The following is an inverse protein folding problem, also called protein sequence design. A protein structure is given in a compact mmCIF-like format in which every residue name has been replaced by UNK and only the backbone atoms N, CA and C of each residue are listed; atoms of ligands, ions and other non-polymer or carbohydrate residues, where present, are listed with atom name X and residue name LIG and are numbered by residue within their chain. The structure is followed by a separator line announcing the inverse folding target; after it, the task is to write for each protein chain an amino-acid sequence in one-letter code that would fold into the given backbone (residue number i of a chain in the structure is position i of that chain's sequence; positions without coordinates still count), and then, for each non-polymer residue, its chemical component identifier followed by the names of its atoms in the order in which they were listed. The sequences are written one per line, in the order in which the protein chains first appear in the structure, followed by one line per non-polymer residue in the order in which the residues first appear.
data_IF_275914246062
#
_entry.id   IF_275914246062
#
_cell.length_a   1.000
_cell.length_b   1.000
_cell.length_c   1.000
_cell.angle_alpha   90.00
_cell.angle_beta   90.00
_cell.angle_gamma   90.00
#
_symmetry.space_group_name_H-M   'P 1'
#
loop_
_entity.id
_entity.type
_entity.pdbx_description
1 polymer ?
#
# COMPACT_ATOMS: atom_id res chain seq x y z
N UNK A 1 22.52 58.82 -17.08
CA UNK A 1 21.49 58.58 -18.08
C UNK A 1 22.57 57.37 -18.42
N UNK A 2 21.71 56.51 -18.93
CA UNK A 2 22.03 54.96 -19.59
C UNK A 2 20.89 54.08 -19.57
N UNK A 3 20.76 53.71 -20.87
CA UNK A 3 19.05 53.43 -20.72
C UNK A 3 19.34 51.86 -21.93
N UNK A 4 18.22 51.27 -21.29
CA UNK A 4 17.84 50.34 -22.18
C UNK A 4 18.74 48.84 -22.89
N UNK A 5 18.55 47.50 -23.23
CA UNK A 5 17.18 46.98 -23.50
C UNK A 5 17.37 45.47 -23.70
N UNK A 6 16.81 44.78 -22.66
CA UNK A 6 15.96 43.59 -23.50
C UNK A 6 16.38 42.57 -24.21
N UNK A 7 16.57 41.72 -23.75
CA UNK A 7 15.67 40.27 -24.72
C UNK A 7 15.60 38.71 -23.49
N UNK A 8 14.44 38.74 -23.47
CA UNK A 8 13.44 37.94 -24.05
C UNK A 8 14.11 36.51 -24.41
N UNK A 9 14.23 35.18 -23.71
CA UNK A 9 14.55 33.95 -24.19
C UNK A 9 13.73 33.05 -23.03
N UNK A 10 12.43 32.73 -22.75
CA UNK A 10 11.26 32.09 -21.84
C UNK A 10 11.49 30.75 -22.98
N UNK A 11 12.59 29.50 -22.83
CA UNK A 11 12.21 28.12 -22.86
C UNK A 11 10.92 27.59 -21.85
N UNK A 12 9.80 27.76 -22.26
CA UNK A 12 8.64 26.95 -21.13
C UNK A 12 8.85 25.23 -21.67
N UNK A 13 9.36 24.44 -20.73
CA UNK A 13 9.68 23.32 -20.35
C UNK A 13 8.30 22.77 -19.58
N UNK A 14 7.77 22.41 -20.76
CA UNK A 14 6.67 21.97 -20.12
C UNK A 14 6.64 20.43 -19.04
N UNK A 15 6.73 20.51 -17.50
CA UNK A 15 7.37 19.35 -17.07
C UNK A 15 5.26 18.54 -17.03
N UNK A 16 5.58 17.28 -17.82
CA UNK A 16 4.65 16.87 -17.29
C UNK A 16 4.34 15.49 -16.10
N UNK A 17 3.38 16.25 -15.56
CA UNK A 17 3.72 15.33 -14.11
C UNK A 17 3.04 14.19 -14.33
N UNK A 18 3.45 13.16 -14.01
CA UNK A 18 3.13 11.86 -13.74
C UNK A 18 2.52 11.90 -12.71
N UNK A 19 0.99 11.31 -12.42
CA UNK A 19 0.05 11.30 -11.50
C UNK A 19 0.63 9.59 -10.63
N UNK A 20 1.34 9.95 -10.03
CA UNK A 20 1.46 8.39 -9.52
C UNK A 20 0.18 8.05 -8.73
N UNK A 21 -0.63 7.33 -9.13
CA UNK A 21 -1.78 6.61 -8.45
C UNK A 21 -0.87 6.03 -7.42
N UNK A 22 -0.95 6.34 -6.01
CA UNK A 22 -0.12 5.96 -5.23
C UNK A 22 -0.75 4.61 -5.00
N UNK A 23 -0.04 3.43 -5.08
CA UNK A 23 -0.67 1.99 -4.46
C UNK A 23 -0.13 1.60 -3.56
N UNK A 24 -1.65 1.64 -2.52
CA UNK A 24 -1.56 0.97 -1.68
C UNK A 24 -0.86 -0.30 -1.17
N UNK A 25 0.44 -0.10 -0.80
CA UNK A 25 1.39 -1.35 -0.93
C UNK A 25 0.47 -2.07 0.55
N UNK A 26 -0.04 -2.90 0.63
CA UNK A 26 0.09 -3.50 2.27
C UNK A 26 0.88 -4.74 2.35
N UNK A 27 1.50 -4.97 3.57
CA UNK A 27 1.91 -6.17 3.72
C UNK A 27 1.39 -7.45 3.43
N UNK A 28 2.76 -7.97 2.94
CA UNK A 28 2.37 -9.46 2.48
C UNK A 28 2.21 -9.99 1.51
N UNK A 29 2.26 -8.81 0.39
CA UNK A 29 2.11 -8.44 -1.02
C UNK A 29 0.50 -8.75 -1.29
N UNK A 30 -0.20 -7.60 -0.58
CA UNK A 30 -1.24 -6.99 -0.73
C UNK A 30 -2.20 -8.41 -0.46
N UNK A 31 -1.93 -9.59 -0.05
CA UNK A 31 -2.78 -10.76 0.28
C UNK A 31 -3.75 -10.58 1.32
N UNK A 32 -4.57 -10.93 1.97
CA UNK A 32 -5.93 -11.01 3.08
C UNK A 32 -5.17 -11.49 4.09
N UNK A 33 -5.07 -10.75 5.44
CA UNK A 33 -4.12 -11.05 6.34
C UNK A 33 -4.70 -12.20 7.50
N UNK A 34 -5.90 -12.29 7.29
CA UNK A 34 -6.89 -13.37 7.69
C UNK A 34 -6.73 -14.10 7.34
N UNK A 35 -6.84 -14.32 5.86
CA UNK A 35 -6.95 -15.37 5.01
C UNK A 35 -5.32 -16.19 5.54
N UNK A 36 -3.87 -15.45 5.32
CA UNK A 36 -2.91 -15.96 5.22
C UNK A 36 -2.98 -16.81 6.69
N UNK A 37 -3.54 -15.86 8.00
CA UNK A 37 -3.75 -16.70 9.28
C UNK A 37 -4.01 -18.16 9.02
N UNK A 38 -5.37 -18.27 8.29
CA UNK A 38 -5.45 -19.71 7.92
C UNK A 38 -4.75 -20.35 6.67
N UNK A 39 -3.92 -20.39 6.12
CA UNK A 39 -3.21 -20.67 5.74
C UNK A 39 -3.70 -20.82 3.61
N UNK A 40 -4.26 -19.01 3.81
CA UNK A 40 -4.86 -19.26 2.33
C UNK A 40 -4.52 -17.74 1.71
N UNK A 41 -3.70 -18.20 0.32
CA UNK A 41 -3.26 -17.13 -0.08
C UNK A 41 -4.78 -16.21 -1.10
N UNK A 42 -4.91 -15.03 -0.40
CA UNK A 42 -6.27 -14.76 -1.30
C UNK A 42 -5.93 -13.26 -1.65
N UNK A 43 -5.71 -12.74 -2.69
CA UNK A 43 -4.97 -11.73 -3.42
C UNK A 43 -6.07 -10.71 -2.90
N UNK A 44 -5.64 -9.65 -2.94
CA UNK A 44 -6.38 -8.31 -2.57
C UNK A 44 -6.22 -6.79 -3.25
N UNK A 45 -6.90 -6.22 -3.73
CA UNK A 45 -6.87 -4.38 -4.10
C UNK A 45 -6.58 -3.92 -2.93
N UNK A 46 -6.64 -4.33 -1.68
CA UNK A 46 -6.23 -3.47 -0.42
C UNK A 46 -7.56 -2.79 -0.02
N UNK A 47 -8.60 -2.66 -1.08
CA UNK A 47 -9.76 -1.78 -0.48
C UNK A 47 -10.03 -1.55 0.37
N UNK A 48 -10.32 -2.65 1.80
CA UNK A 48 -10.53 -3.05 2.99
C UNK A 48 -9.32 -3.31 3.52
N UNK A 49 -8.61 -2.29 4.34
CA UNK A 49 -7.33 -2.30 4.95
C UNK A 49 -7.17 -1.43 6.67
N UNK A 50 -6.75 -2.38 6.90
CA UNK A 50 -5.81 -1.33 8.53
C UNK A 50 -4.59 -1.12 8.55
N UNK A 51 -4.41 -0.03 9.02
CA UNK A 51 -2.76 0.81 9.36
C UNK A 51 -2.71 0.54 10.74
N UNK A 52 -1.41 -0.50 11.19
CA UNK A 52 -1.27 -0.56 12.39
C UNK A 52 0.21 -0.43 12.68
N UNK A 53 0.95 0.59 13.53
CA UNK A 53 2.38 0.50 13.72
C UNK A 53 3.13 1.13 12.50
N UNK A 54 2.47 1.74 11.70
CA UNK A 54 2.40 2.14 10.21
C UNK A 54 3.35 0.86 9.09
N UNK A 55 2.52 -0.29 9.60
CA UNK A 55 2.01 -1.60 8.32
C UNK A 55 0.43 -1.21 8.11
N UNK A 56 0.39 -1.31 6.90
CA UNK A 56 -0.93 -1.87 5.97
C UNK A 56 -1.18 -2.82 6.13
N UNK A 57 -2.12 -3.48 6.62
CA UNK A 57 -2.43 -4.96 6.31
C UNK A 57 -3.72 -4.60 5.61
N UNK A 58 -4.40 -5.70 4.55
CA UNK A 58 -5.39 -6.04 3.64
C UNK A 58 -5.86 -7.01 4.43
N UNK A 59 -7.52 -6.97 3.49
CA UNK A 59 -8.45 -7.81 3.74
C UNK A 59 -9.47 -7.79 2.81
N UNK A 60 -9.95 -9.24 2.37
CA UNK A 60 -10.41 -9.57 1.23
C UNK A 60 -12.03 -9.57 1.46
N UNK A 61 -12.46 -9.18 2.80
CA UNK A 61 -14.09 -8.42 3.18
C UNK A 61 -14.18 -7.45 4.47
N UNK A 62 -15.08 -7.09 4.85
CA UNK A 62 -15.09 -6.23 6.10
C UNK A 62 -15.26 -7.51 6.80
N UNK A 63 -16.04 -8.42 6.54
CA UNK A 63 -15.72 -9.46 7.55
C UNK A 63 -14.42 -10.08 7.71
N UNK A 64 -13.15 -10.22 6.96
CA UNK A 64 -12.48 -10.96 7.26
C UNK A 64 -11.39 -10.14 8.35
N UNK A 65 -11.67 -7.93 7.96
CA UNK A 65 -11.38 -7.37 8.86
C UNK A 65 -12.01 -7.60 10.25
N UNK A 66 -13.06 -7.61 10.08
CA UNK A 66 -13.56 -7.78 11.74
C UNK A 66 -13.88 -9.04 12.33
N UNK A 67 -12.97 -10.32 11.74
CA UNK A 67 -12.47 -11.33 12.30
C UNK A 67 -10.68 -10.94 13.47
N UNK A 68 -10.26 -10.55 12.12
CA UNK A 68 -8.92 -9.62 12.65
C UNK A 68 -9.17 -8.60 13.62
N UNK A 69 -10.03 -7.75 13.74
CA UNK A 69 -10.32 -7.18 14.69
C UNK A 69 -10.45 -7.68 16.02
N UNK A 70 -10.87 -9.45 16.52
CA UNK A 70 -11.03 -10.19 17.62
C UNK A 70 -9.67 -10.39 18.15
N UNK A 71 -8.64 -10.51 17.57
CA UNK A 71 -7.49 -10.62 17.90
C UNK A 71 -5.98 -10.04 16.83
N UNK A 72 -5.72 -9.07 16.65
CA UNK A 72 -5.11 -8.88 15.56
C UNK A 72 -3.66 -9.00 15.38
N UNK A 73 -2.71 -9.16 17.00
CA UNK A 73 -1.53 -9.84 16.91
C UNK A 73 -1.40 -11.33 16.91
N UNK A 74 -2.23 -11.98 17.38
CA UNK A 74 -2.69 -13.71 16.79
C UNK A 74 -3.08 -14.01 15.11
N UNK A 75 -3.07 -12.80 14.53
CA UNK A 75 -4.05 -13.41 13.24
C UNK A 75 -2.09 -13.11 12.72
N UNK A 76 -1.47 -11.70 13.00
CA UNK A 76 -0.40 -11.37 12.31
C UNK A 76 0.99 -12.61 12.62
N UNK A 77 0.92 -12.96 13.59
CA UNK A 77 1.68 -14.14 14.05
C UNK A 77 1.65 -14.98 13.14
N UNK A 78 0.27 -15.61 12.88
CA UNK A 78 0.20 -16.95 11.99
C UNK A 78 0.24 -16.69 10.69
N UNK A 79 -0.32 -15.43 10.26
CA UNK A 79 0.13 -15.04 8.55
C UNK A 79 1.12 -14.60 8.37
N UNK A 80 2.71 -14.13 9.20
CA UNK A 80 4.03 -13.92 9.15
C UNK A 80 4.69 -15.60 8.77
N UNK A 81 4.11 -16.69 9.77
CA UNK A 81 4.47 -17.83 9.67
C UNK A 81 4.08 -18.47 8.36
N UNK A 82 2.63 -18.42 7.61
CA UNK A 82 2.07 -18.50 6.51
C UNK A 82 3.01 -17.89 5.18
N UNK A 83 3.28 -16.70 5.65
CA UNK A 83 4.01 -16.02 4.55
C UNK A 83 5.79 -16.20 4.55
N UNK A 84 6.37 -16.61 5.34
CA UNK A 84 7.82 -17.14 5.74
C UNK A 84 7.91 -18.38 4.38
N UNK A 85 6.68 -19.19 5.14
CA UNK A 85 6.70 -20.63 4.04
C UNK A 85 6.75 -20.31 2.94
N UNK A 86 5.86 -19.15 2.04
CA UNK A 86 5.48 -19.33 0.91
C UNK A 86 6.97 -18.57 0.00
N UNK A 87 7.62 -17.71 0.65
CA UNK A 87 8.57 -17.03 0.24
C UNK A 87 10.01 -18.00 0.12
N UNK A 88 9.95 -19.82 0.66
CA UNK A 88 11.10 -20.48 0.62
C UNK A 88 10.97 -21.10 -0.13
#
# INVERSE_FOLDING_TARGET
MKSRKLLLSVALIGIASVSHAAEVEGEYDNLCVTGLSMGKEVETDCSVNVEMDGVTYCFSSAKAKAVFDKDPEGTIAKADKTFEKLSQ
#
